data_IF_125163864112
#
_entry.id   IF_125163864112
#
_cell.length_a   1.000
_cell.length_b   1.000
_cell.length_c   1.000
_cell.angle_alpha   90.00
_cell.angle_beta   90.00
_cell.angle_gamma   90.00
#
_symmetry.space_group_name_H-M   'P 1'
#
loop_
_entity.id
_entity.type
_entity.pdbx_description
1 polymer ?
#
# COMPACT_ATOMS: atom_id res chain seq x y z
N UNK A 1 -2.77 6.31 -6.22
CA UNK A 1 -1.80 7.25 -6.52
C UNK A 1 -0.45 6.95 -7.43
N UNK A 2 -0.07 7.67 -8.13
CA UNK A 2 1.12 7.35 -9.63
C UNK A 2 2.13 8.47 -8.95
N UNK A 3 3.34 7.69 -9.32
CA UNK A 3 4.65 8.73 -8.93
C UNK A 3 5.39 8.10 -10.06
N UNK A 4 6.38 9.47 -10.59
CA UNK A 4 7.61 8.99 -11.21
C UNK A 4 9.14 9.77 -10.44
N UNK A 5 9.84 8.88 -9.57
CA UNK A 5 10.71 8.99 -8.93
C UNK A 5 9.99 9.47 -6.96
N UNK A 6 10.54 10.25 -6.89
CA UNK A 6 9.93 11.08 -5.64
C UNK A 6 8.40 12.07 -5.84
N UNK A 7 7.87 11.94 -7.12
CA UNK A 7 6.59 13.43 -7.35
C UNK A 7 5.73 12.50 -7.86
N UNK A 8 4.36 13.00 -7.41
CA UNK A 8 3.38 12.58 -7.40
C UNK A 8 2.75 12.51 -8.89
N UNK A 9 2.60 11.81 -9.96
CA UNK A 9 2.00 12.58 -11.09
C UNK A 9 0.44 12.50 -11.22
N UNK A 10 -0.16 13.90 -11.94
CA UNK A 10 -1.44 13.42 -11.92
C UNK A 10 -2.70 13.33 -10.56
N UNK A 11 -3.71 13.06 -10.40
CA UNK A 11 -5.04 13.20 -9.43
C UNK A 11 -4.69 11.99 -8.91
N UNK A 12 -5.16 11.91 -7.55
CA UNK A 12 -5.45 10.77 -6.83
C UNK A 12 -6.66 10.09 -7.37
N UNK A 13 -6.59 9.02 -7.54
CA UNK A 13 -7.49 7.77 -8.09
C UNK A 13 -8.05 7.43 -6.95
N UNK A 14 -9.91 7.54 -7.15
CA UNK A 14 -10.66 6.53 -6.24
C UNK A 14 -11.50 5.61 -6.42
N UNK A 15 -11.06 4.32 -6.20
CA UNK A 15 -11.95 3.30 -6.54
C UNK A 15 -12.58 3.29 -5.15
N UNK A 16 -14.48 3.04 -5.50
CA UNK A 16 -15.81 2.95 -5.02
C UNK A 16 -15.64 1.47 -5.28
N UNK A 17 -16.09 0.40 -3.98
CA UNK A 17 -16.72 -1.13 -4.64
C UNK A 17 -18.04 -0.77 -5.24
N UNK A 18 -18.58 -1.66 -6.20
CA UNK A 18 -19.86 -1.84 -6.38
C UNK A 18 -20.98 -2.13 -5.59
N UNK A 19 -21.65 -1.28 -5.12
CA UNK A 19 -22.63 -1.86 -3.83
C UNK A 19 -23.49 -2.71 -4.70
N UNK A 20 -23.96 -3.51 -4.21
CA UNK A 20 -25.31 -5.05 -4.73
C UNK A 20 -26.79 -3.88 -4.61
N UNK A 21 -26.88 -2.69 -3.86
CA UNK A 21 -28.41 -1.84 -4.14
C UNK A 21 -27.99 -0.93 -5.00
N UNK A 22 -28.58 -0.93 -5.98
CA UNK A 22 -28.91 -0.52 -7.42
C UNK A 22 -29.66 1.53 -6.38
N UNK A 23 -28.76 2.21 -6.76
CA UNK A 23 -28.61 3.93 -7.66
C UNK A 23 -28.14 4.05 -8.11
N UNK A 24 -27.72 4.64 -9.36
CA UNK A 24 -26.62 5.58 -10.01
C UNK A 24 -27.18 7.11 -9.24
N UNK A 25 -26.44 7.89 -8.70
CA UNK A 25 -26.58 8.94 -8.44
C UNK A 25 -26.26 9.80 -9.27
N UNK A 26 -26.58 11.10 -9.95
CA UNK A 26 -26.41 11.78 -10.63
C UNK A 26 -25.45 12.56 -10.83
N UNK A 27 -24.72 12.78 -10.02
CA UNK A 27 -23.85 13.51 -9.61
C UNK A 27 -22.31 12.25 -9.80
N UNK A 28 -21.56 11.74 -11.03
CA UNK A 28 -20.65 11.02 -11.32
C UNK A 28 -19.91 12.26 -11.31
N UNK A 29 -18.61 12.59 -10.49
CA UNK A 29 -17.38 13.09 -10.32
C UNK A 29 -16.14 12.44 -11.17
N UNK A 30 -15.87 13.08 -12.61
CA UNK A 30 -14.48 11.86 -13.39
C UNK A 30 -13.75 11.35 -12.70
N UNK A 31 -13.53 11.42 -11.28
CA UNK A 31 -12.03 10.75 -10.70
C UNK A 31 -12.42 9.57 -10.18
N UNK A 32 -13.48 8.88 -10.25
CA UNK A 32 -14.17 7.86 -9.43
C UNK A 32 -14.24 6.71 -10.11
N UNK A 33 -13.99 5.78 -9.95
CA UNK A 33 -13.89 4.29 -10.35
C UNK A 33 -15.42 3.53 -9.26
N UNK A 34 -16.59 2.85 -9.70
CA UNK A 34 -17.40 1.88 -9.39
C UNK A 34 -16.82 0.18 -9.90
N UNK A 35 -16.04 -0.46 -9.08
CA UNK A 35 -15.55 -1.97 -9.80
C UNK A 35 -14.74 -2.28 -8.39
N UNK A 36 -15.50 -3.46 -8.60
CA UNK A 36 -14.40 -4.52 -7.47
C UNK A 36 -12.96 -5.10 -8.01
N UNK A 37 -12.78 -4.45 -9.48
CA UNK A 37 -11.76 -5.03 -10.22
C UNK A 37 -10.94 -3.14 -10.71
N UNK A 38 -9.57 -3.36 -10.58
CA UNK A 38 -9.21 -2.40 -11.39
C UNK A 38 -7.70 -2.99 -11.64
N UNK A 39 -7.66 -2.55 -13.22
CA UNK A 39 -6.54 -2.16 -13.90
C UNK A 39 -5.61 -1.06 -14.01
N UNK A 40 -4.52 -0.93 -14.21
CA UNK A 40 -3.59 -0.26 -13.81
C UNK A 40 -2.29 -0.41 -15.42
N UNK A 41 -2.33 0.16 -16.40
CA UNK A 41 -1.84 -0.33 -17.43
C UNK A 41 -0.49 1.39 -17.85
N UNK A 42 -0.52 1.03 -19.09
CA UNK A 42 0.43 1.89 -19.91
C UNK A 42 -0.67 2.49 -20.79
N UNK A 43 -1.85 2.09 -21.28
CA UNK A 43 -2.55 2.64 -22.75
C UNK A 43 -2.14 4.16 -22.34
N UNK A 44 -3.46 4.72 -23.01
CA UNK A 44 -3.42 6.27 -23.99
C UNK A 44 -4.85 6.34 -23.54
N UNK A 45 -5.75 5.65 -22.96
CA UNK A 45 -7.30 6.25 -23.13
C UNK A 45 -7.54 6.76 -21.94
N UNK A 46 -7.83 8.09 -21.67
CA UNK A 46 -8.23 8.44 -20.54
C UNK A 46 -9.67 8.35 -20.09
N UNK A 47 -10.64 7.95 -21.07
CA UNK A 47 -12.05 8.08 -20.68
C UNK A 47 -12.04 5.90 -20.30
N UNK A 48 -11.16 4.86 -20.01
CA UNK A 48 -10.93 4.01 -19.86
C UNK A 48 -11.26 3.98 -17.64
N UNK A 49 -11.22 5.16 -17.71
CA UNK A 49 -11.60 5.60 -15.91
C UNK A 49 -13.18 4.61 -15.56
N UNK A 50 -13.97 4.74 -16.31
CA UNK A 50 -15.20 4.47 -15.98
C UNK A 50 -15.46 2.89 -16.21
N UNK A 51 -14.66 2.24 -16.48
CA UNK A 51 -14.68 0.84 -17.02
C UNK A 51 -13.70 -0.06 -16.53
N UNK A 52 -12.97 0.91 -14.78
CA UNK A 52 -11.73 0.52 -13.99
C UNK A 52 -11.27 0.25 -14.44
N UNK A 53 -10.38 1.29 -15.75
CA UNK A 53 -9.07 0.88 -16.14
C UNK A 53 -8.23 2.28 -16.39
N UNK A 54 -7.19 2.48 -15.15
CA UNK A 54 -6.21 2.78 -15.20
C UNK A 54 -4.92 3.53 -15.72
N UNK A 55 -5.25 4.17 -17.05
CA UNK A 55 -4.27 3.99 -18.41
C UNK A 55 -3.39 5.38 -18.08
N UNK A 56 -2.00 5.01 -17.31
CA UNK A 56 -0.47 5.77 -16.97
C UNK A 56 -0.08 6.81 -18.21
N UNK A 57 -0.19 6.26 -19.88
CA UNK A 57 0.51 6.43 -20.48
C UNK A 57 -0.03 7.82 -20.77
N UNK A 58 -0.94 8.41 -20.66
CA UNK A 58 -1.65 9.65 -21.06
C UNK A 58 -1.73 10.71 -20.17
N UNK A 59 -0.93 10.46 -18.68
CA UNK A 59 -0.01 11.23 -17.65
C UNK A 59 0.24 12.57 -18.25
N UNK A 60 0.40 13.68 -17.81
CA UNK A 60 1.58 14.72 -18.47
C UNK A 60 2.49 14.58 -16.78
N UNK A 61 3.72 14.87 -17.46
CA UNK A 61 4.53 15.42 -16.37
C UNK A 61 5.97 16.04 -16.95
N UNK A 62 5.80 17.41 -16.83
CA UNK A 62 6.88 18.21 -17.47
C UNK A 62 8.77 18.18 -17.21
N UNK A 63 8.37 16.98 -15.90
CA UNK A 63 10.28 17.15 -15.53
C UNK A 63 10.10 15.40 -15.33
N UNK A 64 9.53 15.25 -16.34
CA UNK A 64 9.51 13.38 -17.10
C UNK A 64 11.14 13.24 -17.49
N UNK A 65 11.91 12.42 -17.12
CA UNK A 65 12.98 11.84 -16.98
C UNK A 65 13.35 10.79 -18.45
N UNK A 66 14.25 10.45 -19.02
CA UNK A 66 14.58 9.48 -19.99
C UNK A 66 13.92 8.31 -19.66
N UNK A 67 14.48 8.19 -18.50
CA UNK A 67 14.34 6.67 -17.37
C UNK A 67 13.02 6.23 -17.21
N UNK A 68 12.37 7.23 -17.17
CA UNK A 68 10.95 7.20 -16.84
C UNK A 68 9.95 6.91 -18.15
N UNK A 69 10.42 7.65 -19.04
CA UNK A 69 9.67 7.24 -20.72
C UNK A 69 9.89 6.00 -20.81
N UNK A 70 11.25 5.88 -20.86
CA UNK A 70 11.87 4.24 -21.12
C UNK A 70 10.88 3.35 -20.49
N UNK A 71 11.04 3.80 -19.19
CA UNK A 71 10.13 2.51 -18.03
C UNK A 71 8.96 2.16 -18.23
N UNK A 72 8.18 3.74 -18.75
CA UNK A 72 6.50 4.06 -19.34
C UNK A 72 6.07 2.88 -20.52
N UNK A 73 6.90 2.86 -21.16
CA UNK A 73 6.71 2.34 -22.45
C UNK A 73 6.49 0.36 -22.49
N UNK A 74 7.44 0.28 -21.37
CA UNK A 74 7.34 -1.17 -21.05
C UNK A 74 6.81 -1.42 -19.45
N UNK A 75 5.57 -0.53 -19.28
CA UNK A 75 4.54 -1.47 -18.49
C UNK A 75 2.99 -2.22 -19.10
N UNK A 76 3.10 -2.01 -20.48
CA UNK A 76 2.14 -2.58 -20.97
C UNK A 76 1.09 -3.03 -20.58
N UNK A 77 0.18 -4.33 -20.33
CA UNK A 77 -0.80 -4.22 -19.88
C UNK A 77 -0.99 -4.19 -18.06
N UNK A 78 0.38 -4.14 -17.83
CA UNK A 78 0.28 -3.85 -16.26
C UNK A 78 0.11 -4.64 -14.81
N UNK A 79 -0.71 -4.19 -14.32
CA UNK A 79 -1.15 -4.85 -13.09
C UNK A 79 -2.73 -4.81 -12.92
N UNK A 80 -3.31 -5.91 -12.87
CA UNK A 80 -4.91 -6.36 -12.46
C UNK A 80 -4.65 -6.39 -10.55
N UNK A 81 -6.01 -5.76 -10.50
CA UNK A 81 -6.39 -5.80 -8.27
C UNK A 81 -7.11 -5.82 -8.29
N UNK A 82 -8.10 -6.56 -7.92
CA UNK A 82 -9.07 -7.52 -7.44
C UNK A 82 -9.29 -7.45 -5.55
N UNK A 83 -10.37 -6.02 -5.57
CA UNK A 83 -10.98 -6.27 -4.35
C UNK A 83 -11.54 -7.54 -3.68
N UNK A 84 -11.90 -8.22 -2.84
CA UNK A 84 -12.44 -9.35 -2.11
C UNK A 84 -13.58 -9.08 -1.31
N UNK A 85 -15.06 -9.84 -0.80
CA UNK A 85 -16.04 -9.19 -0.23
C UNK A 85 -15.68 -9.40 1.43
N UNK A 86 -14.22 -10.20 1.51
CA UNK A 86 -13.47 -10.24 2.61
C UNK A 86 -12.39 -8.96 3.34
N UNK A 87 -12.62 -8.09 2.37
CA UNK A 87 -11.85 -7.03 2.64
C UNK A 87 -10.17 -7.22 2.03
N UNK A 88 -10.05 -8.48 1.74
CA UNK A 88 -8.72 -9.03 0.73
C UNK A 88 -8.31 -8.29 -0.75
N UNK A 89 -6.82 -7.90 -0.65
CA UNK A 89 -6.70 -7.50 -2.35
C UNK A 89 -6.00 -9.12 -2.89
N UNK A 90 -6.50 -9.39 -4.43
CA UNK A 90 -5.73 -10.19 -5.01
C UNK A 90 -5.00 -9.35 -6.33
N UNK A 91 -3.98 -9.65 -6.37
CA UNK A 91 -3.52 -8.97 -7.76
C UNK A 91 -2.62 -10.06 -8.81
N UNK A 92 -3.15 -9.68 -10.17
CA UNK A 92 -2.33 -10.45 -11.25
C UNK A 92 -1.71 -9.31 -12.22
N UNK A 93 -0.06 -10.21 -12.72
CA UNK A 93 0.92 -9.15 -12.86
C UNK A 93 0.21 -9.61 -14.85
N UNK A 94 0.00 -8.43 -15.36
CA UNK A 94 -0.59 -8.44 -16.69
C UNK A 94 0.43 -8.13 -17.66
N UNK A 95 1.58 -7.50 -17.14
CA UNK A 95 2.54 -6.89 -17.91
C UNK A 95 3.94 -7.82 -18.01
N UNK A 96 4.15 -7.91 -19.56
CA UNK A 96 5.40 -8.41 -19.96
C UNK A 96 6.49 -8.44 -18.85
N UNK A 97 7.25 -7.34 -18.63
CA UNK A 97 8.00 -6.66 -17.18
C UNK A 97 7.94 -7.10 -16.14
N UNK A 98 8.52 -7.93 -15.46
CA UNK A 98 8.41 -7.85 -14.07
C UNK A 98 7.49 -6.60 -13.27
N UNK A 99 6.64 -6.99 -12.06
CA UNK A 99 6.08 -5.77 -11.01
C UNK A 99 7.01 -6.15 -9.90
N UNK A 100 7.07 -5.25 -8.83
CA UNK A 100 7.90 -5.27 -7.94
C UNK A 100 6.97 -4.52 -6.43
N UNK A 101 6.72 -5.34 -5.83
CA UNK A 101 5.67 -5.05 -4.82
C UNK A 101 5.89 -4.90 -3.52
N UNK A 102 5.47 -3.95 -2.82
CA UNK A 102 5.93 -3.71 -1.05
C UNK A 102 4.62 -4.18 -0.70
N UNK A 103 4.37 -4.99 0.41
CA UNK A 103 3.10 -5.58 1.20
C UNK A 103 3.85 -5.94 2.44
N UNK A 104 3.33 -5.48 3.43
CA UNK A 104 3.31 -5.91 4.80
C UNK A 104 2.99 -7.75 5.01
N UNK A 105 1.54 -7.80 4.60
CA UNK A 105 1.27 -9.23 4.04
C UNK A 105 2.17 -10.06 3.33
N UNK A 106 2.86 -10.07 2.33
CA UNK A 106 4.24 -10.98 1.90
C UNK A 106 5.04 -10.83 2.49
N UNK A 107 5.68 -9.75 2.99
CA UNK A 107 6.53 -9.88 4.55
C UNK A 107 6.14 -11.08 5.46
N UNK A 108 5.34 -10.53 5.95
CA UNK A 108 4.91 -11.84 6.91
C UNK A 108 4.50 -12.78 6.74
N UNK A 109 4.28 -13.49 5.41
CA UNK A 109 4.26 -14.54 4.77
C UNK A 109 5.61 -15.26 4.50
N UNK A 110 6.70 -14.60 4.13
CA UNK A 110 8.02 -14.52 3.89
C UNK A 110 8.92 -14.57 5.50
N UNK A 111 8.11 -14.31 6.51
CA UNK A 111 8.98 -13.90 7.71
C UNK A 111 10.05 -13.10 7.48
N UNK A 112 10.03 -12.09 6.71
CA UNK A 112 10.82 -10.93 6.33
C UNK A 112 10.39 -10.14 7.48
N UNK A 113 11.71 -8.71 7.78
CA UNK A 113 10.85 -7.23 8.21
C UNK A 113 10.40 -6.48 7.33
N UNK A 114 9.42 -5.67 7.89
CA UNK A 114 8.01 -5.07 7.10
C UNK A 114 9.02 -4.00 5.79
N UNK A 115 9.29 -3.85 4.72
CA UNK A 115 9.65 -3.30 4.01
C UNK A 115 10.88 -3.21 3.53
N UNK A 116 11.54 -4.33 3.72
CA UNK A 116 12.70 -4.66 3.81
C UNK A 116 13.30 -4.45 2.61
N UNK A 117 12.37 -5.21 1.15
CA UNK A 117 12.99 -6.09 0.23
C UNK A 117 11.26 -6.11 -0.96
N UNK A 118 11.45 -5.69 -1.89
CA UNK A 118 10.13 -5.95 -2.38
C UNK A 118 10.32 -7.70 -2.93
N UNK A 119 9.25 -8.21 -3.56
CA UNK A 119 8.25 -8.96 -4.32
C UNK A 119 8.34 -9.20 -5.38
N UNK A 120 9.30 -9.74 -5.81
CA UNK A 120 9.04 -9.51 -7.44
C UNK A 120 8.25 -10.78 -8.11
N UNK A 121 7.03 -10.30 -8.98
CA UNK A 121 6.12 -10.79 -9.95
C UNK A 121 6.32 -10.75 -11.37
N UNK A 122 5.85 -12.13 -12.13
CA UNK A 122 6.10 -11.77 -13.71
C UNK A 122 4.63 -12.40 -14.17
N UNK A 123 4.32 -12.46 -15.32
CA UNK A 123 3.06 -12.85 -15.50
C UNK A 123 3.10 -14.64 -15.97
N UNK A 124 3.84 -15.36 -15.63
CA UNK A 124 3.98 -16.50 -15.19
C UNK A 124 3.54 -16.83 -13.71
N UNK A 125 3.32 -15.76 -13.00
CA UNK A 125 2.86 -15.84 -11.20
C UNK A 125 1.46 -16.37 -11.78
N UNK A 126 0.87 -16.86 -10.59
CA UNK A 126 -0.78 -17.07 -10.43
C UNK A 126 -1.11 -15.66 -9.80
N UNK A 127 -2.81 -15.43 -10.01
CA UNK A 127 -3.62 -14.45 -8.55
C UNK A 127 -2.47 -14.43 -7.53
N UNK A 128 -2.10 -13.51 -6.73
CA UNK A 128 -1.51 -13.60 -5.93
C UNK A 128 -2.70 -13.38 -4.95
N UNK A 129 -2.84 -13.52 -3.41
CA UNK A 129 -3.24 -12.47 -2.70
C UNK A 129 -2.24 -11.69 -1.46
N UNK A 130 -2.31 -10.34 -2.20
CA UNK A 130 -1.23 -9.37 -1.17
C UNK A 130 -1.76 -8.35 -0.46
N UNK A 131 -2.55 -9.03 -0.09
CA UNK A 131 -3.27 -8.10 1.54
C UNK A 131 -4.57 -9.12 2.02
N UNK A 132 -4.29 -8.79 3.20
CA UNK A 132 -5.20 -9.64 3.99
C UNK A 132 -6.01 -9.06 5.54
N UNK A 133 -7.21 -8.37 5.31
CA UNK A 133 -7.72 -7.27 6.25
C UNK A 133 -7.57 -8.29 7.67
N UNK A 134 -7.76 -9.33 7.68
CA UNK A 134 -8.11 -9.57 9.27
C UNK A 134 -6.61 -9.94 9.59
N UNK A 135 -5.66 -10.74 8.95
CA UNK A 135 -3.94 -9.97 9.67
C UNK A 135 -3.86 -8.30 9.74
N UNK A 136 -4.15 -7.52 8.90
CA UNK A 136 -3.79 -6.22 9.36
C UNK A 136 -4.58 -5.81 10.10
N UNK A 137 -5.50 -6.46 10.72
CA UNK A 137 -6.36 -5.98 11.84
C UNK A 137 -5.55 -6.64 13.05
N UNK A 138 -5.34 -7.78 12.96
CA UNK A 138 -4.69 -8.47 14.01
C UNK A 138 -3.18 -7.94 14.61
N UNK A 139 -2.52 -7.63 13.71
CA UNK A 139 -0.64 -6.63 13.64
C UNK A 139 -1.31 -5.50 14.12
N UNK A 140 -2.59 -4.54 13.68
CA UNK A 140 -2.42 -2.98 14.39
C UNK A 140 -2.77 -3.05 15.74
N UNK A 141 -3.60 -4.24 16.22
CA UNK A 141 -4.20 -4.18 17.61
C UNK A 141 -3.28 -4.73 18.24
N UNK A 142 -2.32 -5.73 17.86
CA UNK A 142 -1.25 -6.22 18.72
C UNK A 142 0.16 -4.74 18.78
N UNK A 143 0.74 -3.97 17.68
CA UNK A 143 1.19 -3.03 17.88
C UNK A 143 0.41 -1.85 18.47
N UNK A 144 -0.51 -1.40 18.61
CA UNK A 144 -1.09 -0.50 19.51
C UNK A 144 -1.10 -0.61 20.89
N UNK A 145 -1.53 -2.19 21.50
CA UNK A 145 -1.09 -2.64 22.47
C UNK A 145 0.24 -2.36 22.98
N UNK A 146 1.00 -3.43 22.51
CA UNK A 146 2.63 -2.87 22.47
C UNK A 146 3.15 -1.82 22.95
N UNK A 147 2.11 -0.59 21.64
CA UNK A 147 3.29 0.98 22.22
C UNK A 147 2.52 1.16 23.61
N UNK A 148 0.85 0.56 23.74
CA UNK A 148 0.39 1.38 25.09
C UNK A 148 0.93 0.88 26.33
N UNK A 149 1.39 -0.63 25.96
CA UNK A 149 2.26 -1.10 27.41
C UNK A 149 3.21 -0.67 27.69
N UNK A 150 4.33 0.03 26.61
CA UNK A 150 5.57 0.42 26.82
C UNK A 150 5.86 1.92 27.15
N UNK A 151 4.27 2.87 27.23
CA UNK A 151 3.96 3.87 27.30
C UNK A 151 3.51 3.96 28.54
N UNK A 152 2.90 3.26 29.02
CA UNK A 152 2.85 3.09 30.47
C UNK A 152 4.09 2.93 31.28
N UNK A 153 4.79 1.61 31.03
CA UNK A 153 5.89 1.24 31.62
C UNK A 153 7.16 2.56 31.78
N UNK A 154 6.61 3.38 30.40
CA UNK A 154 7.84 4.52 30.43
C UNK A 154 7.23 5.77 31.73
N UNK A 155 5.72 5.79 31.33
CA UNK A 155 5.10 6.59 32.41
C UNK A 155 5.09 6.91 34.04
N UNK A 156 5.28 5.32 34.11
CA UNK A 156 5.26 4.58 35.91
C UNK A 156 6.90 4.82 36.41
N UNK A 157 7.64 4.91 35.30
CA UNK A 157 9.08 5.07 36.00
C UNK A 157 9.39 6.12 35.55
N UNK A 158 8.49 7.54 35.13
CA UNK A 158 8.89 8.65 35.38
C UNK A 158 8.51 9.20 36.45
N UNK A 159 7.61 7.99 36.67
CA UNK A 159 6.57 8.64 38.36
C UNK A 159 7.00 8.17 39.54
N UNK A 160 8.30 7.86 39.20
CA UNK A 160 8.76 6.85 40.23
C UNK A 160 8.53 5.13 40.61
N UNK A 161 7.48 5.04 40.21
CA UNK A 161 6.83 3.76 40.43
C UNK A 161 7.16 2.88 39.96
N UNK A 162 8.39 2.36 38.78
CA UNK A 162 9.00 1.69 38.23
C UNK A 162 9.64 0.87 39.96
N UNK A 163 8.89 -0.82 38.76
CA UNK A 163 10.36 -1.98 39.38
C UNK A 163 11.50 -1.65 38.48
N UNK A 164 12.91 -2.16 39.41
CA UNK A 164 13.84 -2.05 38.73
C UNK A 164 14.03 -2.15 37.24
N UNK A 165 15.00 -1.65 36.61
CA UNK A 165 14.91 -1.04 35.27
C UNK A 165 15.27 -2.51 34.10
N UNK A 166 15.17 -3.91 34.58
CA UNK A 166 16.23 -4.78 33.90
C UNK A 166 14.85 -5.30 33.71
N UNK A 167 13.50 -4.93 33.27
CA UNK A 167 13.02 -5.62 32.23
C UNK A 167 11.13 -4.63 31.78
N UNK A 168 12.24 -3.67 31.30
CA UNK A 168 11.42 -2.49 30.67
C UNK A 168 10.05 -3.30 29.41
N UNK A 169 9.21 -3.19 28.87
CA UNK A 169 8.68 -3.67 28.23
C UNK A 169 8.84 -3.19 26.45
N UNK A 170 9.56 -4.03 25.72
CA UNK A 170 10.23 -3.47 24.21
C UNK A 170 8.56 -3.37 23.73
N UNK A 171 9.22 -1.80 23.51
CA UNK A 171 8.29 -1.58 21.81
C UNK A 171 8.12 -2.37 20.67
N UNK A 172 7.06 -3.27 20.50
CA UNK A 172 7.21 -3.73 18.46
C UNK A 172 7.86 -2.45 17.72
N UNK A 173 8.61 -3.40 16.94
CA UNK A 173 8.74 -1.99 15.53
C UNK A 173 8.07 -1.86 15.06
N UNK A 174 7.94 -0.54 14.04
CA UNK A 174 6.98 -0.15 13.57
C UNK A 174 5.51 0.35 14.46
N UNK A 175 5.44 0.44 16.18
CA UNK A 175 4.22 0.83 16.74
C UNK A 175 4.08 2.19 16.44
N UNK A 176 4.62 3.19 15.43
CA UNK A 176 4.35 4.48 15.34
C UNK A 176 3.02 4.35 14.21
N UNK A 177 2.19 5.56 14.28
CA UNK A 177 1.16 5.53 13.51
C UNK A 177 1.97 5.61 11.94
N UNK A 178 2.54 6.24 11.48
CA UNK A 178 3.24 6.49 10.41
C UNK A 178 3.72 4.51 9.58
N UNK A 179 4.37 4.07 10.55
CA UNK A 179 5.01 2.68 10.48
C UNK A 179 3.69 1.92 10.02
N UNK A 180 2.47 1.58 10.82
CA UNK A 180 1.51 1.34 10.96
C UNK A 180 0.62 1.74 9.77
N UNK A 181 -0.06 2.19 9.42
CA UNK A 181 -0.09 3.29 8.41
C UNK A 181 1.11 2.56 7.23
N UNK A 182 1.88 2.51 7.16
CA UNK A 182 2.79 2.25 5.72
C UNK A 182 2.23 0.90 5.54
N UNK A 183 2.71 -0.30 6.79
CA UNK A 183 2.63 -1.85 6.74
C UNK A 183 1.56 -2.03 6.61
N UNK A 184 0.72 -1.90 7.25
CA UNK A 184 -0.90 -2.30 7.03
C UNK A 184 -1.80 -1.95 6.13
N UNK A 185 -1.87 -0.76 6.17
CA UNK A 185 -2.64 0.32 5.16
C UNK A 185 -2.51 0.73 3.50
N UNK A 186 -1.49 0.25 3.64
CA UNK A 186 -0.54 0.80 1.80
C UNK A 186 -0.13 -0.48 1.68
N UNK A 187 -0.69 -0.87 0.14
CA UNK A 187 0.73 -1.49 -0.96
C UNK A 187 1.24 -0.70 -1.82
N UNK A 188 2.07 -0.64 -2.29
CA UNK A 188 3.42 -0.18 -3.72
C UNK A 188 3.85 -0.69 -4.55
N UNK A 189 3.33 -0.66 -5.55
CA UNK A 189 4.06 -1.45 -6.99
C UNK A 189 4.73 -0.54 -7.75
N UNK A 190 6.10 -1.06 -8.18
CA UNK A 190 6.90 -0.49 -8.71
C UNK A 190 7.10 -1.22 -10.27
N UNK A 191 6.70 -0.48 -11.41
CA UNK A 191 6.72 -1.31 -12.95
C UNK A 191 8.57 -1.75 -13.60
N UNK A 192 8.51 -2.46 -13.73
CA UNK A 192 9.90 -3.01 -14.57
C UNK A 192 11.07 -2.99 -13.77
N UNK A 193 11.36 -2.23 -12.55
CA UNK A 193 12.37 -1.60 -11.85
C UNK A 193 12.25 -2.21 -10.49
N UNK A 194 12.95 -2.69 -9.86
CA UNK A 194 13.17 -3.26 -8.58
C UNK A 194 13.71 -2.26 -7.69
N UNK A 195 13.46 -2.31 -6.44
CA UNK A 195 14.60 -0.96 -5.73
C UNK A 195 14.97 -2.45 -3.76
N UNK A 196 16.01 -1.83 -3.77
CA UNK A 196 16.39 -2.19 -2.12
C UNK A 196 17.67 -2.87 -2.16
N UNK A 197 18.48 -3.50 -1.27
CA UNK A 197 19.63 -3.97 -1.40
C UNK A 197 20.61 -4.53 -2.59
N UNK A 198 19.34 -5.00 -2.77
CA UNK A 198 20.28 -5.83 -4.27
C UNK A 198 20.51 -4.74 -5.28
N UNK A 199 20.35 -3.78 -5.46
CA UNK A 199 20.01 -2.98 -6.45
C UNK A 199 21.44 -1.54 -6.47
N UNK A 200 22.33 -1.34 -7.17
CA UNK A 200 23.14 -0.85 -6.64
C UNK A 200 22.74 1.10 -6.95
N UNK A 201 21.92 1.32 -7.34
CA UNK A 201 21.22 3.00 -7.56
C UNK A 201 20.12 3.21 -6.72
N UNK A 202 19.28 2.35 -6.46
CA UNK A 202 17.81 2.02 -6.19
C UNK A 202 17.62 1.52 -4.79
N UNK A 203 17.88 2.48 -3.21
CA UNK A 203 17.58 2.17 -2.20
C UNK A 203 15.85 2.20 -1.52
N UNK A 204 14.85 2.89 -2.03
CA UNK A 204 14.07 3.26 -2.13
C UNK A 204 12.87 3.01 -3.02
N UNK A 205 11.60 2.48 -3.31
CA UNK A 205 10.59 3.11 -4.07
C UNK A 205 10.75 4.13 -4.75
N UNK A 206 10.85 5.23 -4.33
CA UNK A 206 11.28 6.64 -4.58
C UNK A 206 12.33 6.68 -5.47
N UNK A 207 13.62 6.00 -5.45
CA UNK A 207 14.59 5.88 -6.48
C UNK A 207 14.33 5.08 -7.63
N UNK A 208 12.66 4.56 -8.08
CA UNK A 208 12.36 3.87 -8.85
C UNK A 208 11.65 5.04 -10.13
N UNK A 209 11.83 4.53 -11.42
CA UNK A 209 11.04 5.50 -11.62
C UNK A 209 9.41 5.68 -12.45
N UNK A 210 9.26 4.62 -12.28
CA UNK A 210 7.33 5.00 -12.13
C UNK A 210 6.76 3.79 -11.37
N UNK A 211 5.87 4.16 -10.29
CA UNK A 211 5.62 3.49 -8.96
C UNK A 211 3.82 3.74 -9.24
N UNK A 212 3.24 3.15 -8.21
CA UNK A 212 1.79 3.57 -7.60
C UNK A 212 1.93 3.12 -6.02
N UNK A 213 1.15 3.91 -5.40
CA UNK A 213 0.85 3.56 -4.07
C UNK A 213 -0.67 3.34 -4.25
N UNK A 214 -0.75 2.51 -3.39
CA UNK A 214 -2.15 2.05 -3.20
C UNK A 214 -2.98 2.44 -2.06
N UNK A 215 -3.58 2.66 -1.43
CA UNK A 215 -4.58 3.06 0.02
C UNK A 215 -5.60 2.58 0.27
N UNK A 216 -5.87 1.27 1.10
CA UNK A 216 -6.45 0.60 1.69
C UNK A 216 -7.43 1.37 2.68
N UNK A 217 -8.69 1.39 1.94
CA UNK A 217 -9.53 2.78 3.27
C UNK A 217 -10.30 1.83 4.32
N UNK A 218 -10.31 0.44 4.34
CA UNK A 218 -11.30 -0.21 5.05
C UNK A 218 -9.83 -0.38 6.82
N UNK A 219 -8.45 -1.11 5.89
CA UNK A 219 -7.47 -0.87 6.82
C UNK A 219 -7.51 0.26 7.65
N UNK A 220 -7.28 1.34 7.19
CA UNK A 220 -7.27 3.18 7.30
C UNK A 220 -8.30 2.99 8.87
N UNK A 221 -9.56 2.74 8.71
CA UNK A 221 -10.82 3.28 9.24
C UNK A 221 -10.56 2.32 10.16
N UNK A 222 -10.27 1.38 10.48
CA UNK A 222 -9.92 0.65 11.32
C UNK A 222 -8.48 1.57 12.49
N UNK A 223 -7.39 1.19 11.94
CA UNK A 223 -6.32 1.74 12.37
C UNK A 223 -6.52 2.97 13.21
N UNK A 224 -7.61 4.19 12.53
CA UNK A 224 -8.15 5.09 13.23
C UNK A 224 -8.89 5.31 14.46
N UNK A 225 -9.91 3.67 14.18
CA UNK A 225 -10.43 3.23 15.45
C UNK A 225 -10.00 2.84 16.50
N UNK A 226 -9.11 2.18 16.39
CA UNK A 226 -7.77 1.79 16.88
C UNK A 226 -6.96 2.71 17.91
N UNK A 227 -6.50 3.98 16.93
CA UNK A 227 -5.72 4.87 17.50
C UNK A 227 -6.39 5.85 18.43
N UNK A 228 -8.32 6.03 18.23
CA UNK A 228 -8.85 6.54 19.09
C UNK A 228 -9.48 5.79 20.52
N UNK A 229 -9.69 4.59 20.39
CA UNK A 229 -9.65 3.48 21.35
C UNK A 229 -8.60 2.98 22.17
N UNK A 230 -7.32 3.21 21.36
CA UNK A 230 -6.42 2.45 22.62
C UNK A 230 -6.83 2.54 23.71
N UNK A 231 -6.75 1.90 24.75
CA UNK A 231 -6.46 2.26 26.13
C UNK A 231 -5.74 3.35 26.88
N UNK A 232 -7.00 4.35 26.57
CA UNK A 232 -6.34 5.63 27.28
C UNK A 232 -5.71 5.49 28.77
N UNK A 233 -4.60 6.10 29.28
CA UNK A 233 -3.83 6.08 30.59
C UNK A 233 -5.46 6.28 31.34
N UNK A 234 -5.53 5.46 32.33
CA UNK A 234 -6.48 5.71 33.53
C UNK A 234 -5.09 6.10 34.36
#
# INVERSE_FOLDING_TARGET
MYYELDTQIGETFKVRRSHPSSELPITANFSQIRSDEVRVDGGMDPLALHKGRLCLGALPNVHRGEVSERTRIHIGDGVELRALPSGDVMMVCRSHKPIFVRSGFLDYCSKMPYGSKPHRFTQENEATKVFDLRWAYHEMMCRTRSASEAAMAQAAAVAGFAPGVENFPEMMADSGVDGMRSAFCTLAISFVKGWGPGYPSRHSIKDTPCWIEIQLHRPLQLLDYLLKHAPLTG
#
